data_IF_668426316482
#
_entry.id   IF_668426316482
#
_cell.length_a   1.000
_cell.length_b   1.000
_cell.length_c   1.000
_cell.angle_alpha   90.00
_cell.angle_beta   90.00
_cell.angle_gamma   90.00
#
_symmetry.space_group_name_H-M   'P 1'
#
loop_
_entity.id
_entity.type
_entity.pdbx_description
1 polymer ?
#
# COMPACT_ATOMS: atom_id res chain seq x y z
N UNK A 1 7.34 -10.42 10.75
CA UNK A 1 7.10 -8.96 10.14
C UNK A 1 7.63 -8.17 12.44
N UNK A 2 6.67 -8.62 13.13
CA UNK A 2 6.94 -7.87 14.33
C UNK A 2 7.85 -7.58 15.10
N UNK A 3 8.72 -9.03 14.92
CA UNK A 3 10.27 -9.18 15.58
C UNK A 3 11.18 -8.06 14.69
N UNK A 4 10.91 -8.17 13.54
CA UNK A 4 12.05 -7.30 12.89
C UNK A 4 11.73 -5.57 12.78
N UNK A 5 10.49 -5.49 13.27
CA UNK A 5 9.73 -4.04 13.43
C UNK A 5 9.98 -3.82 15.00
N UNK A 6 10.61 -4.73 16.12
CA UNK A 6 10.67 -4.55 17.38
C UNK A 6 12.14 -4.42 17.47
N UNK A 7 13.34 -5.13 16.68
CA UNK A 7 14.26 -4.94 16.58
C UNK A 7 14.92 -3.48 15.97
N UNK A 8 14.38 -3.06 15.03
CA UNK A 8 14.06 -1.67 14.87
C UNK A 8 13.55 -0.23 15.95
N UNK A 9 13.01 -1.01 16.82
CA UNK A 9 12.73 0.33 17.99
C UNK A 9 10.96 1.12 17.78
N UNK A 10 9.99 -0.25 16.24
CA UNK A 10 9.36 0.43 16.01
C UNK A 10 8.08 0.01 17.09
N UNK A 11 7.40 1.21 17.67
CA UNK A 11 5.80 0.44 18.27
C UNK A 11 5.14 0.23 16.84
N UNK A 12 4.91 -0.77 16.88
CA UNK A 12 3.69 -1.25 15.48
C UNK A 12 2.49 -2.20 16.58
N UNK A 13 1.28 -1.84 16.42
CA UNK A 13 0.16 -2.82 16.40
C UNK A 13 -0.47 -3.29 15.62
N UNK A 14 -0.93 -4.49 15.76
CA UNK A 14 -1.42 -5.41 14.33
C UNK A 14 -2.94 -5.00 14.79
N UNK A 15 -2.94 -4.37 13.71
CA UNK A 15 -4.96 -4.52 13.34
C UNK A 15 -5.46 -5.49 12.85
N UNK A 16 -6.53 -6.48 12.92
CA UNK A 16 -6.97 -7.34 12.63
C UNK A 16 -7.71 -7.01 11.27
N UNK A 17 -7.71 -7.57 9.96
CA UNK A 17 -8.81 -7.40 9.00
C UNK A 17 -9.99 -7.79 9.00
N UNK A 18 -10.62 -6.60 8.13
CA UNK A 18 -11.68 -7.08 8.51
C UNK A 18 -12.29 -8.36 7.63
N UNK A 19 -12.77 -9.40 8.37
CA UNK A 19 -12.89 -10.68 7.61
C UNK A 19 -14.27 -10.54 6.81
N UNK A 20 -14.58 -11.36 5.85
CA UNK A 20 -15.46 -11.40 4.88
C UNK A 20 -16.86 -11.51 5.35
N UNK A 21 -16.74 -13.02 6.81
CA UNK A 21 -17.74 -13.66 7.74
C UNK A 21 -17.84 -12.41 8.35
N UNK A 22 -17.67 -10.58 8.61
CA UNK A 22 -17.76 -9.82 9.57
C UNK A 22 -18.74 -9.16 8.45
N UNK A 23 -18.97 -8.57 7.38
CA UNK A 23 -19.24 -8.09 6.70
C UNK A 23 -20.98 -8.16 6.50
N UNK A 24 -21.55 -8.72 7.30
CA UNK A 24 -23.28 -9.40 7.00
C UNK A 24 -23.98 -7.75 7.27
N UNK A 25 -23.57 -6.66 7.98
CA UNK A 25 -23.94 -5.39 8.07
C UNK A 25 -23.63 -4.56 6.96
N UNK A 26 -22.08 -4.40 6.40
CA UNK A 26 -21.56 -3.59 6.08
C UNK A 26 -21.27 -4.01 4.24
N UNK A 27 -21.93 -3.94 3.73
CA UNK A 27 -22.03 -4.25 2.29
C UNK A 27 -21.23 -3.12 0.99
N UNK A 28 -20.82 -3.82 0.50
CA UNK A 28 -20.22 -2.98 -1.14
C UNK A 28 -21.09 -2.08 -1.52
N UNK A 29 -20.66 -0.79 -2.03
CA UNK A 29 -21.77 -0.05 -2.74
C UNK A 29 -21.84 -0.72 -3.87
N UNK A 30 -23.10 0.06 -4.71
CA UNK A 30 -23.01 -0.88 -6.40
C UNK A 30 -22.07 -0.61 -7.36
N UNK A 31 -21.40 0.50 -7.34
CA UNK A 31 -20.54 1.11 -8.25
C UNK A 31 -18.97 0.47 -7.87
N UNK A 32 -19.16 -0.16 -7.18
CA UNK A 32 -17.46 -1.14 -6.94
C UNK A 32 -17.80 -2.70 -7.64
N UNK A 33 -19.31 -2.80 -7.11
CA UNK A 33 -19.46 -4.14 -9.00
C UNK A 33 -20.10 -3.81 -9.92
N UNK A 34 -20.27 -2.60 -9.95
CA UNK A 34 -20.45 -2.36 -11.50
C UNK A 34 -18.80 -1.96 -12.12
N UNK A 35 -17.81 -1.63 -11.38
CA UNK A 35 -16.08 -1.43 -11.86
C UNK A 35 -15.79 -2.57 -11.72
N UNK A 36 -15.83 -3.73 -11.21
CA UNK A 36 -15.26 -5.00 -11.54
C UNK A 36 -16.02 -5.54 -12.22
N UNK A 37 -17.07 -5.78 -12.10
CA UNK A 37 -17.99 -6.53 -13.63
C UNK A 37 -17.44 -5.98 -14.81
N UNK A 38 -17.35 -4.40 -14.98
CA UNK A 38 -16.28 -3.74 -16.57
C UNK A 38 -15.40 -4.07 -16.35
N UNK A 39 -14.11 -4.56 -15.53
CA UNK A 39 -12.93 -4.33 -15.72
C UNK A 39 -12.10 -6.16 -15.54
N UNK A 40 -13.32 -7.09 -14.69
CA UNK A 40 -13.39 -8.34 -14.65
C UNK A 40 -13.69 -9.29 -15.55
N UNK A 41 -14.78 -8.72 -15.73
CA UNK A 41 -16.32 -9.22 -16.20
C UNK A 41 -16.92 -10.51 -15.09
N UNK A 42 -17.98 -11.50 -15.73
CA UNK A 42 -18.21 -12.41 -14.98
C UNK A 42 -17.45 -13.14 -14.31
N UNK A 43 -17.87 -13.65 -13.16
CA UNK A 43 -17.02 -15.41 -12.53
C UNK A 43 -17.22 -15.66 -12.21
N UNK A 44 -17.03 -17.79 -11.39
CA UNK A 44 -17.96 -18.27 -10.42
C UNK A 44 -16.96 -17.88 -8.87
N UNK A 45 -16.03 -16.80 -8.97
CA UNK A 45 -15.46 -15.91 -8.12
C UNK A 45 -15.83 -14.77 -7.74
N UNK A 46 -16.69 -14.12 -8.71
CA UNK A 46 -16.90 -12.64 -8.71
C UNK A 46 -17.64 -12.14 -7.24
N UNK A 47 -18.20 -12.80 -6.84
CA UNK A 47 -19.15 -12.39 -5.08
C UNK A 47 -17.89 -12.17 -4.01
N UNK A 48 -16.93 -13.87 -4.42
CA UNK A 48 -15.65 -13.88 -3.61
C UNK A 48 -14.76 -12.45 -3.37
N UNK A 49 -14.56 -11.94 -4.91
CA UNK A 49 -13.41 -11.23 -5.19
C UNK A 49 -13.91 -9.75 -5.07
N UNK A 50 -15.40 -9.62 -4.86
CA UNK A 50 -16.41 -8.30 -4.28
C UNK A 50 -16.04 -8.08 -2.93
N UNK A 51 -16.26 -9.04 -1.73
CA UNK A 51 -16.48 -8.85 -1.00
C UNK A 51 -15.09 -8.71 -0.15
N UNK A 52 -14.17 -9.79 -0.68
CA UNK A 52 -12.72 -9.67 -0.54
C UNK A 52 -11.82 -7.82 -0.69
N UNK A 53 -12.48 -7.75 -1.91
CA UNK A 53 -11.83 -6.04 -2.43
C UNK A 53 -12.04 -4.92 -1.42
N UNK A 54 -13.41 -4.49 -1.14
CA UNK A 54 -14.29 -4.55 -0.04
C UNK A 54 -13.76 -4.62 1.88
N UNK A 55 -13.74 -6.06 1.80
CA UNK A 55 -13.04 -6.41 3.37
C UNK A 55 -11.64 -5.65 3.33
N UNK A 56 -10.34 -5.71 2.23
CA UNK A 56 -9.41 -4.82 2.00
C UNK A 56 -9.59 -3.66 2.17
N UNK A 57 -10.17 -2.75 1.41
CA UNK A 57 -10.78 -1.32 1.78
C UNK A 57 -11.20 -1.39 2.96
N UNK A 58 -12.11 -1.79 3.55
CA UNK A 58 -12.26 -1.80 4.99
C UNK A 58 -11.12 -1.61 6.22
N UNK A 59 -10.14 -2.59 6.00
CA UNK A 59 -9.51 -2.85 6.99
C UNK A 59 -8.43 -1.52 7.40
N UNK A 60 -7.90 -0.60 5.51
CA UNK A 60 -7.54 0.08 5.72
C UNK A 60 -7.78 1.31 6.07
N UNK A 61 -9.18 1.74 5.82
CA UNK A 61 -9.99 2.50 6.67
C UNK A 61 -10.34 2.33 8.00
N UNK A 62 -10.31 0.99 8.72
CA UNK A 62 -10.34 1.24 9.78
C UNK A 62 -9.11 1.45 10.30
N UNK A 63 -7.82 1.34 9.43
CA UNK A 63 -6.64 1.57 10.56
C UNK A 63 -6.31 3.41 10.62
N UNK A 64 -6.45 3.84 9.26
CA UNK A 64 -6.96 5.13 9.26
C UNK A 64 -7.61 5.73 10.43
N UNK A 65 -9.13 5.73 10.26
CA UNK A 65 -9.89 5.83 11.20
C UNK A 65 -9.28 5.91 12.59
N UNK A 66 -8.80 4.85 13.53
CA UNK A 66 -8.30 4.53 14.40
C UNK A 66 -6.58 5.83 14.87
N UNK A 67 -6.37 5.39 13.48
CA UNK A 67 -5.05 7.22 13.59
C UNK A 67 -5.40 8.16 13.53
N UNK A 68 -6.81 8.60 13.08
CA UNK A 68 -7.27 9.70 12.70
C UNK A 68 -7.98 9.95 14.47
N UNK A 69 -8.44 8.76 15.14
CA UNK A 69 -9.30 8.92 16.30
C UNK A 69 -7.94 8.95 17.47
N UNK A 70 -7.03 8.42 17.72
CA UNK A 70 -5.79 9.16 18.37
C UNK A 70 -4.61 10.09 18.31
N UNK A 71 -5.28 10.97 16.88
CA UNK A 71 -4.48 11.99 16.79
C UNK A 71 -3.58 12.20 16.18
N UNK A 72 -2.89 10.89 15.67
CA UNK A 72 -1.86 10.50 14.82
C UNK A 72 -1.28 11.20 14.00
N UNK A 73 -0.04 12.14 14.00
CA UNK A 73 0.19 12.94 12.48
C UNK A 73 0.67 12.06 11.04
N UNK A 74 0.48 10.78 11.29
CA UNK A 74 0.96 9.69 9.90
C UNK A 74 0.55 8.29 10.72
N UNK A 75 0.30 7.37 9.60
CA UNK A 75 0.33 5.80 10.29
C UNK A 75 1.09 5.35 9.02
N UNK A 76 1.50 4.12 9.09
CA UNK A 76 2.15 3.36 8.43
C UNK A 76 1.13 2.29 8.59
N UNK A 77 0.86 2.03 6.92
CA UNK A 77 -0.02 1.05 6.76
C UNK A 77 0.71 -0.48 6.07
N UNK A 78 0.72 -1.57 6.31
CA UNK A 78 1.09 -2.61 5.64
C UNK A 78 0.25 -3.98 5.87
N UNK A 79 0.33 -4.59 4.94
CA UNK A 79 -0.37 -5.75 4.61
C UNK A 79 0.19 -7.05 5.55
N UNK A 80 -0.07 -7.95 5.68
CA UNK A 80 -0.14 -8.72 6.47
C UNK A 80 0.93 -9.88 6.09
N UNK A 81 0.90 -10.06 4.81
CA UNK A 81 1.98 -10.55 3.30
C UNK A 81 3.27 -9.70 3.05
N UNK A 82 3.28 -8.65 3.64
CA UNK A 82 4.53 -7.88 3.48
C UNK A 82 5.73 -8.60 4.71
N UNK A 83 6.58 -8.26 3.56
CA UNK A 83 8.62 -8.52 4.25
C UNK A 83 9.05 -7.10 3.66
N UNK A 84 9.65 -6.79 4.58
CA UNK A 84 11.09 -5.61 4.03
C UNK A 84 12.38 -6.07 3.53
N UNK A 85 12.47 -5.34 2.71
CA UNK A 85 14.12 -5.54 2.27
C UNK A 85 15.39 -5.71 3.28
N UNK A 86 16.29 -6.62 3.26
CA UNK A 86 17.14 -6.71 4.05
C UNK A 86 17.91 -4.76 4.60
N UNK A 87 17.76 -4.35 3.47
CA UNK A 87 18.49 -2.57 3.13
C UNK A 87 17.35 -2.03 3.31
N UNK A 88 15.73 -2.21 3.84
CA UNK A 88 14.92 -1.03 4.30
C UNK A 88 15.34 -0.33 5.35
N UNK A 89 16.42 -0.82 6.49
CA UNK A 89 16.38 0.19 7.20
C UNK A 89 17.45 1.33 6.59
N UNK A 90 18.04 0.79 6.55
CA UNK A 90 19.64 1.71 5.85
C UNK A 90 19.03 2.63 4.74
N UNK A 91 18.03 2.40 4.26
CA UNK A 91 17.20 3.18 2.98
C UNK A 91 16.58 4.30 4.01
N UNK A 92 15.94 3.67 4.57
CA UNK A 92 14.84 4.52 5.55
C UNK A 92 15.13 5.70 6.67
N UNK A 93 16.75 5.64 7.33
CA UNK A 93 17.41 6.98 7.69
C UNK A 93 17.80 7.68 6.57
N UNK A 94 18.26 7.37 5.72
CA UNK A 94 18.50 8.34 4.57
C UNK A 94 17.14 8.82 3.85
N UNK A 95 15.86 8.20 3.51
CA UNK A 95 14.71 9.21 3.56
C UNK A 95 14.17 9.82 3.99
N UNK A 96 14.65 9.36 5.89
CA UNK A 96 14.24 10.50 6.43
C UNK A 96 14.94 11.82 6.69
N UNK A 97 16.10 11.65 6.57
CA UNK A 97 16.92 12.70 5.90
C UNK A 97 16.55 13.60 4.66
N UNK A 98 16.15 12.70 3.65
CA UNK A 98 15.44 13.56 2.65
C UNK A 98 14.18 13.91 2.74
N UNK A 99 13.64 13.75 3.36
CA UNK A 99 12.09 14.21 3.40
C UNK A 99 11.91 15.59 4.80
N UNK A 100 13.31 15.73 4.91
CA UNK A 100 13.20 17.16 6.01
C UNK A 100 13.23 18.41 5.02
N UNK A 101 12.74 19.29 5.37
CA UNK A 101 12.32 20.30 4.72
C UNK A 101 10.93 20.17 3.53
N UNK A 102 10.75 19.05 3.16
CA UNK A 102 9.90 18.56 1.95
C UNK A 102 8.90 18.17 2.52
N UNK A 103 7.86 18.69 2.01
CA UNK A 103 5.88 18.53 1.80
C UNK A 103 6.08 17.29 1.34
N UNK A 104 4.91 16.43 1.65
CA UNK A 104 4.31 15.04 1.17
C UNK A 104 3.22 14.82 1.77
N UNK A 105 2.46 13.84 1.08
CA UNK A 105 0.69 13.29 2.00
C UNK A 105 1.09 11.76 1.56
N UNK A 106 1.44 11.95 0.76
CA UNK A 106 1.51 9.72 0.80
C UNK A 106 3.05 9.74 0.73
N UNK A 107 3.29 8.28 1.25
CA UNK A 107 4.50 8.14 0.82
C UNK A 107 4.87 6.58 0.73
N UNK A 108 5.26 6.16 -0.02
CA UNK A 108 4.87 4.28 -0.85
C UNK A 108 6.32 4.04 -0.48
N UNK A 109 6.57 2.86 0.43
CA UNK A 109 7.61 1.55 0.55
C UNK A 109 7.54 0.81 0.03
N UNK A 110 5.97 0.47 -0.72
CA UNK A 110 5.67 -1.06 -1.68
C UNK A 110 4.85 -0.70 -1.92
N UNK A 111 4.62 -0.91 -3.16
CA UNK A 111 3.74 -0.79 -4.37
C UNK A 111 4.25 -0.81 -6.09
N UNK A 112 3.32 -0.62 -6.64
CA UNK A 112 3.55 -0.59 -8.28
C UNK A 112 3.35 0.42 -9.00
N UNK A 113 4.31 1.69 -9.56
CA UNK A 113 3.81 2.57 -10.24
C UNK A 113 3.09 2.00 -11.64
N UNK A 114 2.31 2.57 -11.91
CA UNK A 114 1.20 2.66 -13.36
C UNK A 114 1.28 3.28 -14.47
N UNK A 115 1.68 2.56 -15.57
CA UNK A 115 2.10 3.45 -16.71
C UNK A 115 0.96 4.89 -16.73
N UNK A 116 1.10 5.85 -17.58
CA UNK A 116 -0.07 6.92 -17.74
C UNK A 116 0.36 7.86 -16.21
N UNK A 117 1.31 7.37 -15.10
CA UNK A 117 1.64 8.33 -14.23
C UNK A 117 2.93 9.05 -14.71
N UNK A 118 2.65 10.09 -13.60
CA UNK A 118 4.40 10.80 -13.76
C UNK A 118 4.89 10.26 -12.92
N UNK A 119 6.13 10.32 -12.71
CA UNK A 119 7.91 9.63 -12.16
C UNK A 119 8.56 10.65 -12.22
N UNK A 120 9.19 11.29 -11.17
CA UNK A 120 10.33 12.23 -11.49
C UNK A 120 11.26 12.04 -10.10
N UNK A 121 11.87 12.13 -10.35
CA UNK A 121 13.43 12.01 -9.16
C UNK A 121 12.77 13.00 -8.64
N UNK A 122 13.08 13.22 -7.12
CA UNK A 122 13.19 14.63 -6.42
C UNK A 122 14.65 14.38 -4.68
N UNK A 123 14.78 13.42 -5.04
CA UNK A 123 15.78 12.89 -4.04
C UNK A 123 16.45 11.74 -4.46
N UNK A 124 17.57 11.25 -3.70
CA UNK A 124 17.98 10.33 -4.17
C UNK A 124 17.54 8.42 -4.12
N UNK A 125 16.25 8.83 -3.09
CA UNK A 125 15.92 7.69 -2.79
C UNK A 125 14.82 8.00 -2.60
N UNK A 126 14.32 9.33 -3.55
CA UNK A 126 12.57 9.75 -3.25
C UNK A 126 12.45 10.07 -4.97
N UNK A 127 11.00 9.49 -5.44
CA UNK A 127 10.33 9.83 -6.27
C UNK A 127 9.16 10.29 -5.94
N UNK A 128 8.47 11.54 -7.30
CA UNK A 128 7.38 11.86 -6.92
C UNK A 128 6.44 10.66 -7.72
N UNK A 129 5.31 10.95 -7.48
CA UNK A 129 4.51 9.56 -8.14
C UNK A 129 3.27 10.19 -8.10
N UNK A 130 2.51 10.22 -9.45
CA UNK A 130 1.04 10.26 -9.22
C UNK A 130 0.15 9.17 -9.58
N UNK A 131 0.84 8.19 -9.65
CA UNK A 131 -0.15 6.42 -10.27
C UNK A 131 0.52 5.14 -9.57
N UNK A 132 0.22 4.93 -8.60
CA UNK A 132 0.73 3.79 -7.90
C UNK A 132 -0.25 2.49 -7.30
N UNK A 133 -0.14 1.46 -7.72
CA UNK A 133 -1.28 0.94 -7.54
C UNK A 133 -0.69 -0.73 -6.45
N UNK A 134 -1.70 -1.46 -5.53
CA UNK A 134 -0.86 -2.36 -5.33
C UNK A 134 -0.20 -2.31 -4.21
N UNK A 135 -1.20 -1.15 -2.99
CA UNK A 135 -0.77 -0.48 -2.30
C UNK A 135 -0.32 -1.32 -1.02
N UNK A 136 0.50 -1.87 -0.89
CA UNK A 136 0.86 -3.36 0.03
C UNK A 136 1.96 -2.46 1.28
N UNK A 137 2.05 -1.65 1.33
CA UNK A 137 3.06 -0.67 2.61
C UNK A 137 2.89 0.54 1.87
N UNK A 138 2.43 1.57 2.89
CA UNK A 138 2.32 3.21 2.90
C UNK A 138 2.38 3.54 3.63
N UNK A 139 2.91 5.03 4.00
CA UNK A 139 2.35 6.27 4.93
C UNK A 139 1.38 7.07 4.66
N UNK A 140 0.23 7.43 5.32
CA UNK A 140 -0.72 8.56 5.14
C UNK A 140 -0.56 9.51 6.13
N UNK A 141 -0.03 10.93 5.85
CA UNK A 141 -0.57 11.94 7.01
C UNK A 141 -2.14 12.54 7.35
N UNK A 142 -2.02 13.11 8.64
CA UNK A 142 -3.23 13.00 9.33
C UNK A 142 -4.33 14.00 8.25
N UNK A 143 -3.42 15.01 7.54
CA UNK A 143 -4.45 15.85 6.44
C UNK A 143 -5.49 15.33 5.56
N UNK A 144 -5.04 14.00 5.33
CA UNK A 144 -5.33 12.97 4.02
C UNK A 144 -6.60 12.31 5.08
N UNK A 145 -6.90 11.87 6.13
CA UNK A 145 -7.52 10.66 6.67
C UNK A 145 -9.03 10.86 6.51
N UNK A 146 -9.66 11.95 6.70
CA UNK A 146 -11.00 12.52 6.37
C UNK A 146 -11.30 12.24 5.04
N UNK A 147 -10.73 13.22 4.32
CA UNK A 147 -10.70 12.81 2.54
C UNK A 147 -10.70 11.35 2.63
N UNK A 148 -10.23 10.69 3.01
CA UNK A 148 -9.99 8.90 2.01
C UNK A 148 -11.37 8.22 3.16
N UNK A 149 -11.23 8.26 4.32
CA UNK A 149 -12.85 8.05 5.12
C UNK A 149 -13.68 8.64 4.29
N UNK A 150 -13.66 9.84 4.09
CA UNK A 150 -15.02 9.87 3.45
C UNK A 150 -15.55 9.56 1.45
N UNK A 151 -14.33 9.68 0.81
CA UNK A 151 -14.36 9.54 -0.41
C UNK A 151 -14.44 8.32 -1.07
N UNK A 152 -13.32 7.23 -0.24
CA UNK A 152 -12.95 5.92 -0.47
C UNK A 152 -13.70 4.93 -0.86
N UNK A 153 -15.29 4.82 0.55
CA UNK A 153 -15.91 4.09 -0.20
C UNK A 153 -16.85 4.31 -0.81
N UNK A 154 -16.98 5.40 -1.53
CA UNK A 154 -18.18 5.63 -2.20
C UNK A 154 -17.81 5.88 -3.66
N UNK A 155 -16.35 6.11 -3.98
CA UNK A 155 -15.31 6.04 -5.05
C UNK A 155 -15.64 5.09 -5.78
N UNK A 156 -16.88 3.69 -5.82
CA UNK A 156 -16.70 2.67 -6.48
C UNK A 156 -15.56 1.85 -6.88
N UNK A 157 -14.33 2.63 -6.55
CA UNK A 157 -12.90 1.81 -7.13
C UNK A 157 -12.92 0.78 -5.45
N UNK A 158 -11.49 0.03 -6.38
CA UNK A 158 -10.77 -0.88 -5.03
C UNK A 158 -9.70 0.35 -4.60
N UNK A 159 -9.88 0.12 -3.20
CA UNK A 159 -8.98 1.34 -2.41
C UNK A 159 -7.55 1.61 -3.27
N UNK A 160 -6.91 0.80 -3.51
CA UNK A 160 -5.22 1.24 -4.61
C UNK A 160 -5.61 1.84 -5.77
N UNK A 161 -6.87 1.46 -6.30
CA UNK A 161 -7.12 2.60 -7.51
C UNK A 161 -8.04 3.78 -7.36
N UNK A 162 -8.60 3.65 -6.43
CA UNK A 162 -8.82 5.10 -5.70
C UNK A 162 -7.91 6.09 -5.56
N UNK A 163 -6.58 5.59 -4.59
CA UNK A 163 -5.64 6.37 -4.12
C UNK A 163 -5.05 6.63 -5.85
N UNK A 164 -4.75 5.96 -6.60
CA UNK A 164 -4.06 5.62 -7.99
C UNK A 164 -4.67 6.74 -9.30
N UNK A 165 -6.22 7.11 -9.20
CA UNK A 165 -7.21 7.87 -10.01
C UNK A 165 -7.85 8.84 -9.26
N UNK A 166 -7.80 8.76 -7.95
CA UNK A 166 -8.66 9.78 -7.80
C UNK A 166 -7.37 10.84 -6.87
N UNK A 167 -6.54 9.89 -5.99
CA UNK A 167 -6.38 10.53 -4.85
C UNK A 167 -5.05 11.76 -4.92
N UNK A 168 -4.09 10.33 -5.82
CA UNK A 168 -2.67 10.98 -5.87
C UNK A 168 -2.68 11.83 -7.11
N UNK A 169 -3.20 11.88 -8.26
CA UNK A 169 -2.98 13.16 -8.87
C UNK A 169 -3.59 14.89 -8.20
N UNK A 170 -3.88 14.87 -7.28
CA UNK A 170 -4.52 16.04 -6.25
C UNK A 170 -3.64 16.03 -4.97
N UNK A 171 -2.61 15.20 -4.82
CA UNK A 171 -1.73 14.99 -3.59
C UNK A 171 -0.21 14.90 -4.12
N UNK A 172 0.80 15.27 -2.84
CA UNK A 172 2.07 15.38 -3.10
C UNK A 172 2.39 13.37 -2.21
N UNK A 173 2.32 12.41 -3.57
CA UNK A 173 3.08 11.33 -3.41
C UNK A 173 4.33 10.96 -3.64
N UNK A 174 4.72 10.16 -2.75
CA UNK A 174 6.02 9.89 -2.89
C UNK A 174 6.66 8.44 -3.09
N UNK A 175 7.50 7.85 -3.55
CA UNK A 175 7.61 6.89 -3.77
C UNK A 175 8.97 6.66 -3.32
N UNK A 176 9.43 5.60 -2.69
CA UNK A 176 10.52 5.02 -2.26
C UNK A 176 11.37 4.15 -2.97
N UNK A 177 12.75 4.65 -3.08
CA UNK A 177 13.65 3.63 -4.51
C UNK A 177 14.80 3.66 -3.52
N UNK A 178 15.38 2.04 -3.55
CA UNK A 178 14.91 0.89 -4.14
C UNK A 178 13.24 0.64 -3.19
N UNK A 179 12.72 -0.07 -4.09
CA UNK A 179 11.55 -0.61 -2.98
C UNK A 179 11.87 -1.53 -1.77
N UNK A 180 11.38 -1.04 -0.84
CA UNK A 180 11.45 -1.67 0.29
C UNK A 180 10.55 -2.64 0.86
N UNK A 181 9.51 -2.41 0.75
CA UNK A 181 8.49 -3.52 1.39
C UNK A 181 7.99 -4.27 -0.24
N UNK A 182 7.84 -5.45 0.22
CA UNK A 182 7.26 -6.76 -0.88
C UNK A 182 6.34 -7.39 -0.27
N UNK A 183 5.25 -7.82 -0.72
CA UNK A 183 4.59 -9.05 -0.44
C UNK A 183 5.06 -10.26 -0.70
N UNK A 184 4.91 -11.57 -0.24
CA UNK A 184 5.26 -12.79 -0.05
C UNK A 184 4.90 -13.57 -1.24
N UNK A 185 5.47 -13.69 -2.03
CA UNK A 185 5.09 -14.67 -3.63
C UNK A 185 4.61 -16.07 -3.18
N UNK A 186 4.49 -16.77 -2.11
CA UNK A 186 4.42 -18.03 -2.45
C UNK A 186 2.89 -18.41 -1.10
N UNK A 187 2.54 -17.38 -0.63
CA UNK A 187 1.34 -17.00 0.82
C UNK A 187 0.33 -17.11 -0.34
N UNK A 188 -0.73 -18.12 -0.13
CA UNK A 188 -2.09 -17.77 -0.57
C UNK A 188 -2.40 -16.10 -0.29
N UNK A 189 -3.36 -15.38 -0.38
CA UNK A 189 -3.94 -14.37 0.09
C UNK A 189 -5.16 -15.02 0.68
N UNK A 190 -5.45 -14.72 1.96
CA UNK A 190 -6.49 -15.64 2.28
C UNK A 190 -7.93 -14.90 1.82
N UNK A 191 -7.88 -13.86 1.01
CA UNK A 191 -8.92 -13.44 0.14
C UNK A 191 -8.95 -13.99 -1.10
N UNK A 192 -7.89 -14.18 -2.04
CA UNK A 192 -7.72 -14.36 -3.62
C UNK A 192 -7.80 -15.86 -3.59
N UNK A 193 -7.02 -16.72 -2.91
CA UNK A 193 -6.17 -17.84 -2.67
C UNK A 193 -5.84 -18.74 -3.69
N UNK A 194 -5.38 -17.55 -4.84
CA UNK A 194 -4.63 -17.26 -5.74
C UNK A 194 -2.94 -17.72 -5.72
N UNK A 195 -2.70 -18.53 -5.80
CA UNK A 195 -0.85 -18.88 -5.42
C UNK A 195 -0.74 -17.68 -6.88
N UNK A 196 -0.04 -16.53 -6.29
CA UNK A 196 0.74 -16.24 -7.66
C UNK A 196 1.93 -16.23 -7.85
N UNK A 197 1.68 -16.99 -9.26
CA UNK A 197 3.32 -17.39 -10.19
C UNK A 197 4.10 -16.40 -10.32
N UNK A 198 5.69 -16.39 -9.83
CA UNK A 198 6.43 -15.00 -10.10
C UNK A 198 6.96 -15.23 -11.31
N UNK A 199 6.76 -14.12 -12.12
CA UNK A 199 7.18 -14.03 -13.42
C UNK A 199 8.73 -13.63 -12.68
N UNK A 200 9.91 -14.37 -13.32
CA UNK A 200 11.12 -13.57 -13.26
C UNK A 200 11.11 -12.12 -13.87
N UNK A 201 11.76 -11.49 -13.11
CA UNK A 201 11.63 -9.97 -13.46
C UNK A 201 12.99 -9.49 -13.56
N UNK A 202 13.71 -9.76 -14.39
CA UNK A 202 15.78 -9.45 -14.56
C UNK A 202 15.98 -8.21 -13.69
N UNK A 203 15.11 -7.10 -14.44
CA UNK A 203 15.56 -5.95 -13.91
C UNK A 203 15.61 -5.44 -12.84
N UNK A 204 13.84 -6.22 -11.79
CA UNK A 204 13.93 -6.13 -10.52
C UNK A 204 14.98 -6.96 -9.46
N UNK A 205 15.21 -8.07 -10.22
CA UNK A 205 16.54 -8.83 -9.64
C UNK A 205 17.70 -8.22 -9.31
N UNK A 206 18.28 -7.27 -10.68
CA UNK A 206 19.53 -6.30 -10.50
C UNK A 206 19.35 -5.16 -10.25
N UNK A 207 18.14 -4.70 -9.33
CA UNK A 207 17.86 -3.46 -9.04
C UNK A 207 18.20 -3.88 -7.80
N UNK A 208 17.41 -5.36 -7.36
CA UNK A 208 17.76 -5.13 -5.84
C UNK A 208 19.34 -5.95 -5.26
N UNK A 209 19.65 -6.54 -6.07
CA UNK A 209 21.12 -6.94 -6.01
C UNK A 209 22.07 -5.57 -6.03
N UNK A 210 21.93 -4.69 -6.83
CA UNK A 210 22.91 -3.28 -6.47
C UNK A 210 22.27 -2.78 -5.53
N UNK A 211 21.22 -2.75 -5.22
CA UNK A 211 21.10 -2.14 -3.51
C UNK A 211 21.31 -2.74 -2.51
N UNK A 212 21.40 -4.23 -2.34
CA UNK A 212 21.90 -4.71 -1.12
C UNK A 212 23.56 -4.61 -1.54
N UNK A 213 23.96 -4.28 -2.42
CA UNK A 213 25.40 -3.88 -2.64
C UNK A 213 25.61 -2.48 -2.07
N UNK A 214 24.65 -1.60 -2.31
CA UNK A 214 24.88 0.27 -2.22
C UNK A 214 24.57 0.16 -0.49
N UNK A 215 23.13 -0.92 0.15
CA UNK A 215 22.89 -0.46 1.11
C UNK A 215 22.82 -1.57 2.41
N UNK A 216 23.32 -2.73 1.76
CA UNK A 216 23.67 -3.74 2.75
C UNK A 216 24.90 -3.52 3.44
N UNK A 217 24.88 -3.22 4.64
CA UNK A 217 25.87 -3.09 5.68
C UNK A 217 26.44 -5.09 5.27
N UNK A 218 27.98 -5.03 5.56
CA UNK A 218 28.46 -5.93 6.06
C UNK A 218 28.18 -6.24 7.63
#
# INVERSE_FOLDING_TARGET
>A
MEASLRDMGVQAERFSAVSLHNLEEDQPFPALREFLLRVDGESPGFERKLLGTWACMRSHLGVIARARDNGWPAVLIMEDDCEFEPYALAVLERVEVQLQGREWDMLYLGGTFKKGGVRKRVAANLFSATRVRLTHAYMVKAELYERILAEAPLSGLPLDWYYSEVLLPQVRGLMVKPTLARQRLMDPSDIEQVVRTPRFKSRQFLERLCARIRYGAF
#
